data_IF_970651211990
#
_entry.id   IF_970651211990
#
_cell.length_a   1.000
_cell.length_b   1.000
_cell.length_c   1.000
_cell.angle_alpha   90.00
_cell.angle_beta   90.00
_cell.angle_gamma   90.00
#
_symmetry.space_group_name_H-M   'P 1'
#
loop_
_entity.id
_entity.type
_entity.pdbx_description
1 polymer ?
#
# COMPACT_ATOMS: atom_id res chain seq x y z
N UNK A 1 -19.25 -20.48 -1.48
CA UNK A 1 -18.33 -22.09 -1.02
C UNK A 1 -17.52 -21.10 -0.46
N UNK A 2 -17.72 -21.92 0.97
CA UNK A 2 -16.90 -21.15 1.81
C UNK A 2 -15.11 -21.69 1.64
N UNK A 3 -14.09 -21.25 1.72
CA UNK A 3 -12.93 -22.37 1.44
C UNK A 3 -12.20 -22.57 2.81
N UNK A 4 -12.75 -23.26 3.57
CA UNK A 4 -12.23 -23.54 5.08
C UNK A 4 -10.82 -24.50 4.36
N UNK A 5 -10.22 -23.81 4.78
CA UNK A 5 -8.71 -24.52 5.03
C UNK A 5 -8.31 -25.26 6.39
N UNK A 6 -8.59 -26.32 6.10
CA UNK A 6 -8.26 -27.37 7.64
C UNK A 6 -6.79 -28.07 7.59
N UNK A 7 -6.10 -27.35 6.77
CA UNK A 7 -4.53 -27.99 6.31
C UNK A 7 -4.15 -26.85 5.70
N UNK A 8 -3.32 -25.62 6.49
CA UNK A 8 -2.99 -24.90 5.41
C UNK A 8 -1.27 -25.19 4.93
N UNK A 9 -0.91 -26.49 5.42
CA UNK A 9 0.48 -26.85 4.84
C UNK A 9 0.35 -27.16 3.85
N UNK A 10 -0.81 -28.69 4.15
CA UNK A 10 -1.08 -28.93 2.72
C UNK A 10 -1.93 -28.31 1.38
N UNK A 11 -2.46 -27.36 1.79
CA UNK A 11 -2.43 -26.16 0.70
C UNK A 11 -1.54 -25.53 -0.03
N UNK A 12 -1.08 -25.07 0.94
CA UNK A 12 0.61 -24.62 0.42
C UNK A 12 1.43 -25.36 -0.38
N UNK A 13 1.55 -26.83 -0.27
CA UNK A 13 2.19 -27.29 -1.17
C UNK A 13 1.66 -27.90 -2.10
N UNK A 14 0.09 -28.48 -2.22
CA UNK A 14 -0.73 -28.47 -2.98
C UNK A 14 -0.78 -27.23 -4.31
N UNK A 15 -1.02 -25.95 -3.61
CA UNK A 15 -0.77 -25.06 -4.53
C UNK A 15 0.00 -24.88 -5.42
N UNK A 16 1.51 -24.95 -4.60
CA UNK A 16 2.72 -24.79 -5.15
C UNK A 16 2.90 -25.89 -6.56
N UNK A 17 2.68 -27.34 -6.07
CA UNK A 17 2.18 -27.92 -7.26
C UNK A 17 2.06 -27.92 -8.37
N UNK A 18 0.42 -27.54 -8.27
CA UNK A 18 -0.64 -27.03 -9.29
C UNK A 18 0.18 -25.87 -10.22
N UNK A 19 0.56 -24.45 -9.53
CA UNK A 19 1.26 -23.49 -10.36
C UNK A 19 2.61 -24.18 -11.03
N UNK A 20 3.26 -24.65 -10.63
CA UNK A 20 4.75 -25.52 -10.82
C UNK A 20 4.47 -26.31 -11.88
N UNK A 21 2.82 -27.24 -12.32
CA UNK A 21 3.09 -27.96 -13.65
C UNK A 21 2.34 -26.58 -14.83
N UNK A 22 2.05 -25.55 -14.17
CA UNK A 22 1.97 -24.53 -15.66
C UNK A 22 2.87 -23.57 -15.87
N UNK A 23 4.15 -24.26 -15.44
CA UNK A 23 5.32 -23.41 -15.09
C UNK A 23 6.90 -24.02 -15.59
N UNK A 24 6.61 -24.88 -16.74
CA UNK A 24 7.75 -26.02 -17.25
C UNK A 24 9.15 -25.64 -17.49
N UNK A 25 9.24 -24.20 -17.85
CA UNK A 25 10.43 -23.46 -17.36
C UNK A 25 10.81 -22.16 -16.61
N UNK A 26 10.58 -23.03 -14.89
CA UNK A 26 10.34 -22.23 -14.49
C UNK A 26 11.90 -21.44 -14.04
N UNK A 27 13.28 -22.23 -13.68
CA UNK A 27 14.25 -21.53 -13.91
C UNK A 27 14.84 -20.90 -14.81
N UNK A 28 14.38 -20.83 -15.59
CA UNK A 28 14.15 -19.11 -17.02
C UNK A 28 13.55 -18.41 -16.57
N UNK A 29 12.15 -18.75 -16.16
CA UNK A 29 11.82 -17.64 -15.77
C UNK A 29 12.31 -16.74 -14.21
N UNK A 30 12.88 -17.52 -13.25
CA UNK A 30 13.85 -16.65 -12.18
C UNK A 30 14.89 -16.17 -13.00
N UNK A 31 15.62 -16.98 -13.59
CA UNK A 31 16.81 -16.13 -14.33
C UNK A 31 16.42 -14.86 -14.83
N UNK A 32 15.08 -15.05 -15.56
CA UNK A 32 15.01 -13.47 -16.27
C UNK A 32 14.90 -12.41 -15.23
N UNK A 33 14.03 -12.89 -14.46
CA UNK A 33 13.21 -12.03 -13.59
C UNK A 33 14.08 -11.44 -12.83
N UNK A 34 14.83 -12.25 -12.53
CA UNK A 34 16.58 -11.99 -11.21
C UNK A 34 17.52 -10.67 -12.38
N UNK A 35 17.67 -10.81 -13.70
CA UNK A 35 18.24 -9.97 -14.10
C UNK A 35 17.55 -8.47 -14.63
N UNK A 36 15.93 -9.20 -14.55
CA UNK A 36 15.46 -7.41 -14.88
C UNK A 36 15.39 -6.85 -13.75
N UNK A 37 14.78 -7.40 -12.25
CA UNK A 37 15.83 -6.64 -10.98
C UNK A 37 16.79 -6.01 -10.60
N UNK A 38 18.04 -6.72 -11.15
CA UNK A 38 18.89 -6.61 -10.89
C UNK A 38 19.32 -5.03 -11.92
N UNK A 39 18.78 -5.03 -13.09
CA UNK A 39 18.62 -3.56 -14.05
C UNK A 39 18.25 -2.52 -13.52
N UNK A 40 17.03 -2.85 -12.68
CA UNK A 40 15.82 -1.83 -12.15
C UNK A 40 16.78 -1.44 -10.90
N UNK A 41 17.64 -1.98 -10.26
CA UNK A 41 18.48 -1.76 -8.88
C UNK A 41 19.22 -0.68 -9.32
N UNK A 42 20.29 -1.44 -10.59
CA UNK A 42 21.33 -0.64 -10.84
C UNK A 42 20.40 0.86 -11.37
N UNK A 43 19.53 0.94 -11.76
CA UNK A 43 18.50 2.21 -11.63
C UNK A 43 18.75 2.75 -11.26
N UNK A 44 18.16 2.43 -10.11
CA UNK A 44 17.67 3.54 -8.94
C UNK A 44 18.90 3.70 -8.38
N UNK A 45 20.02 2.87 -8.24
CA UNK A 45 21.41 3.26 -7.82
C UNK A 45 21.87 4.37 -8.05
N UNK A 46 21.65 4.51 -9.37
CA UNK A 46 22.32 5.67 -10.12
C UNK A 46 21.36 6.69 -9.76
N UNK A 47 20.28 7.05 -10.05
CA UNK A 47 19.31 8.06 -9.60
C UNK A 47 19.94 8.74 -8.19
N UNK A 48 19.95 7.83 -7.30
CA UNK A 48 20.55 7.97 -6.11
C UNK A 48 22.41 8.78 -6.32
N UNK A 49 22.98 7.86 -6.56
CA UNK A 49 24.42 8.77 -7.40
C UNK A 49 24.45 10.16 -7.86
N UNK A 50 23.25 9.95 -8.60
CA UNK A 50 23.17 11.28 -9.01
C UNK A 50 22.34 12.74 -8.67
N UNK A 51 22.30 12.31 -7.66
CA UNK A 51 21.43 13.33 -6.52
C UNK A 51 19.93 13.79 -7.23
N UNK A 52 19.09 12.38 -7.48
CA UNK A 52 17.88 12.65 -8.19
C UNK A 52 16.84 11.71 -7.40
N UNK A 53 15.56 11.95 -7.46
CA UNK A 53 14.64 11.09 -6.83
C UNK A 53 13.85 10.10 -7.20
N UNK A 54 14.09 9.27 -6.26
CA UNK A 54 13.55 7.79 -7.51
C UNK A 54 12.24 7.43 -7.29
N UNK A 55 11.32 8.26 -5.67
CA UNK A 55 10.16 8.43 -5.58
C UNK A 55 9.68 9.34 -6.43
N UNK A 56 8.54 9.35 -7.68
CA UNK A 56 8.12 10.63 -7.69
C UNK A 56 7.14 11.86 -7.34
N UNK A 57 7.67 12.77 -7.44
CA UNK A 57 6.28 13.66 -6.63
C UNK A 57 5.32 14.30 -7.28
N UNK A 58 4.26 14.52 -6.93
CA UNK A 58 3.21 15.75 -7.39
C UNK A 58 3.21 16.58 -6.63
N UNK A 59 2.55 17.85 -7.24
CA UNK A 59 2.33 18.89 -6.33
C UNK A 59 0.22 18.90 -6.58
N UNK A 60 0.01 18.87 -5.50
CA UNK A 60 -1.87 19.64 -5.32
C UNK A 60 -2.26 19.88 -6.68
N UNK A 61 -1.87 20.83 -6.82
CA UNK A 61 -2.05 22.06 -7.51
C UNK A 61 -1.99 21.51 -9.23
N UNK A 62 -1.09 20.88 -9.43
CA UNK A 62 -1.14 20.00 -10.91
C UNK A 62 -2.27 18.68 -11.08
N UNK A 63 -2.38 18.37 -9.78
CA UNK A 63 -3.74 17.11 -10.01
C UNK A 63 -4.91 17.96 -10.43
N UNK A 64 -5.25 18.98 -9.24
CA UNK A 64 -6.58 20.27 -9.05
C UNK A 64 -6.83 20.58 -10.40
N UNK A 65 -5.26 20.89 -11.45
CA UNK A 65 -5.80 21.47 -12.60
C UNK A 65 -5.55 20.84 -13.82
N UNK A 66 -5.11 19.48 -13.24
CA UNK A 66 -5.28 17.88 -14.41
C UNK A 66 -4.12 18.40 -15.15
N UNK A 67 -2.35 19.23 -14.93
CA UNK A 67 -1.91 19.77 -15.44
C UNK A 67 -0.62 18.76 -14.86
N UNK A 68 -0.97 17.35 -14.22
CA UNK A 68 0.36 16.75 -14.48
C UNK A 68 0.98 15.83 -15.25
N UNK A 69 2.38 15.84 -14.98
CA UNK A 69 2.88 15.48 -16.81
C UNK A 69 3.01 14.22 -16.59
N UNK A 70 2.60 13.70 -18.09
CA UNK A 70 2.73 12.29 -18.94
C UNK A 70 3.63 11.56 -17.98
N UNK A 71 5.34 12.35 -18.20
CA UNK A 71 6.27 11.53 -17.85
C UNK A 71 6.25 10.79 -15.88
N UNK A 72 5.65 11.63 -15.75
CA UNK A 72 5.25 11.64 -13.88
C UNK A 72 4.45 10.58 -13.47
N UNK A 73 3.46 10.69 -14.70
CA UNK A 73 2.44 9.57 -14.61
C UNK A 73 3.27 8.14 -14.75
N UNK A 74 3.92 8.40 -15.75
CA UNK A 74 4.65 7.18 -16.57
C UNK A 74 5.72 6.74 -15.44
N UNK A 75 5.73 7.75 -14.37
CA UNK A 75 7.09 7.27 -13.63
C UNK A 75 6.54 6.78 -12.24
N UNK A 76 5.33 6.93 -11.45
CA UNK A 76 4.24 6.76 -10.77
C UNK A 76 4.02 5.13 -11.07
N UNK A 77 3.70 4.96 -12.15
CA UNK A 77 3.03 3.62 -12.82
C UNK A 77 4.45 2.64 -12.47
N UNK A 78 5.50 2.86 -13.22
CA UNK A 78 6.28 1.76 -13.10
C UNK A 78 6.98 1.70 -11.85
N UNK A 79 7.76 2.88 -10.96
CA UNK A 79 7.90 2.50 -9.84
C UNK A 79 6.55 2.27 -8.30
N UNK A 80 5.18 2.44 -8.89
CA UNK A 80 3.82 1.96 -8.39
C UNK A 80 3.82 2.74 -6.92
N UNK A 81 4.29 3.80 -6.62
CA UNK A 81 4.57 4.66 -5.85
C UNK A 81 4.80 6.20 -6.03
N UNK A 82 4.34 7.28 -5.17
CA UNK A 82 4.30 8.66 -5.34
C UNK A 82 3.92 9.39 -4.14
N UNK A 83 4.81 10.52 -4.08
CA UNK A 83 4.53 11.60 -2.83
C UNK A 83 3.44 12.66 -3.72
N UNK A 84 2.36 12.73 -2.74
CA UNK A 84 1.58 13.86 -3.45
C UNK A 84 1.72 15.09 -2.67
N UNK A 85 2.55 16.42 -2.75
CA UNK A 85 3.00 17.59 -1.91
C UNK A 85 1.53 18.53 -1.86
N UNK A 86 1.40 19.15 -0.79
CA UNK A 86 0.94 20.19 -0.41
C UNK A 86 -0.76 19.66 -1.05
N UNK A 87 -1.34 18.79 -0.11
CA UNK A 87 -2.60 18.42 -0.26
C UNK A 87 -3.75 19.29 0.63
N UNK A 88 -2.72 18.99 1.76
CA UNK A 88 -2.96 20.61 2.55
C UNK A 88 -2.10 21.86 3.32
N UNK A 89 -2.77 22.38 3.42
CA UNK A 89 -2.16 23.43 3.85
C UNK A 89 -1.01 23.67 5.12
N UNK A 90 0.24 23.54 5.27
CA UNK A 90 1.14 23.14 6.62
C UNK A 90 0.58 23.81 7.76
N UNK A 91 0.21 24.80 8.35
CA UNK A 91 -0.79 24.65 9.59
C UNK A 91 -1.67 24.23 9.61
N UNK A 92 -2.78 23.78 8.89
CA UNK A 92 -3.72 22.79 9.03
C UNK A 92 -3.21 21.31 9.89
N UNK A 93 -1.93 21.17 9.19
CA UNK A 93 -1.73 19.89 9.34
C UNK A 93 -0.96 19.78 10.88
N UNK A 94 -0.58 20.95 11.26
CA UNK A 94 0.68 21.45 12.47
C UNK A 94 -0.86 21.17 13.20
N UNK A 95 -1.81 21.89 13.34
CA UNK A 95 -2.81 22.00 14.18
C UNK A 95 -3.68 20.89 14.07
N UNK A 96 -4.02 20.06 13.09
CA UNK A 96 -4.36 18.55 13.16
C UNK A 96 -3.65 17.58 14.18
N UNK A 97 -1.83 17.81 13.90
CA UNK A 97 -1.07 16.55 15.20
C UNK A 97 -1.36 17.49 15.93
N UNK A 98 -1.36 18.47 16.53
CA UNK A 98 -1.22 19.00 17.75
C UNK A 98 -2.96 18.76 18.61
N UNK A 99 -3.98 18.90 17.78
CA UNK A 99 -5.16 18.32 18.29
C UNK A 99 -5.15 16.19 18.40
N UNK A 100 -4.28 15.69 17.95
CA UNK A 100 -4.32 14.72 18.03
C UNK A 100 -3.27 14.44 18.89
N UNK A 101 -2.19 14.83 19.35
CA UNK A 101 -1.45 14.35 20.86
C UNK A 101 -2.51 15.02 22.12
N UNK A 102 -3.02 15.83 21.51
CA UNK A 102 -3.71 15.97 23.33
C UNK A 102 -5.33 15.46 22.93
N UNK A 103 -5.96 14.75 21.96
CA UNK A 103 -6.60 13.36 22.29
C UNK A 103 -6.04 12.40 22.97
N UNK A 104 -4.89 11.62 22.33
CA UNK A 104 -4.00 10.68 22.50
C UNK A 104 -3.60 10.75 24.31
N UNK A 105 -3.76 12.18 24.82
CA UNK A 105 -3.00 12.30 26.17
C UNK A 105 -4.44 12.38 26.97
N UNK A 106 -5.62 13.33 26.62
CA UNK A 106 -6.66 13.48 27.63
C UNK A 106 -7.04 12.14 27.49
N UNK A 107 -7.47 11.24 26.63
CA UNK A 107 -8.11 10.05 26.89
C UNK A 107 -7.43 8.89 27.25
N UNK A 108 -6.32 9.04 28.23
CA UNK A 108 -5.36 8.14 28.69
C UNK A 108 -4.95 6.74 27.81
N UNK A 109 -4.75 7.32 26.47
CA UNK A 109 -4.48 5.99 25.94
C UNK A 109 -3.36 5.04 25.94
N UNK A 110 -2.28 6.11 26.28
CA UNK A 110 -1.26 5.67 27.01
C UNK A 110 -1.16 4.39 28.30
N UNK A 111 -2.10 5.25 28.98
CA UNK A 111 -1.78 4.00 29.97
C UNK A 111 -2.90 2.89 29.51
N UNK A 112 -4.00 3.23 28.76
CA UNK A 112 -4.71 1.62 28.53
C UNK A 112 -3.76 0.65 27.51
N UNK A 113 -3.15 1.24 27.12
CA UNK A 113 -2.25 0.61 26.18
C UNK A 113 -0.98 -0.32 27.13
N UNK A 114 -0.77 0.10 28.03
CA UNK A 114 -0.22 -0.80 29.62
C UNK A 114 -0.53 -1.36 29.63
N UNK A 115 -2.07 -1.50 29.92
CA UNK A 115 -2.66 -2.48 30.50
C UNK A 115 -3.50 -3.61 29.79
N UNK A 116 -3.14 -3.38 28.08
CA UNK A 116 -3.29 -4.02 27.42
C UNK A 116 -2.27 -4.93 26.39
N UNK A 117 -1.20 -4.90 27.17
CA UNK A 117 -0.10 -5.55 26.54
C UNK A 117 -0.03 -6.14 25.49
N UNK A 118 -0.68 -7.20 25.92
CA UNK A 118 -1.02 -8.60 25.31
C UNK A 118 -1.59 -8.39 23.67
N UNK A 119 -2.34 -7.23 23.56
CA UNK A 119 -2.52 -7.04 21.89
C UNK A 119 -1.23 -6.01 21.03
N UNK A 120 -0.74 -5.89 21.61
CA UNK A 120 0.55 -5.17 21.09
C UNK A 120 2.04 -5.98 21.27
N UNK A 121 2.07 -6.53 21.67
CA UNK A 121 3.68 -7.36 22.28
C UNK A 121 4.06 -7.51 20.31
N UNK A 122 4.15 -6.72 19.88
CA UNK A 122 5.03 -6.27 18.29
C UNK A 122 5.85 -4.93 18.92
N UNK A 123 4.67 -4.36 19.62
CA UNK A 123 5.35 -3.02 19.93
C UNK A 123 5.98 -2.09 21.85
N UNK A 124 5.76 -3.56 22.40
CA UNK A 124 6.22 -3.61 23.71
C UNK A 124 7.69 -3.43 23.93
N UNK A 125 8.01 -3.52 23.45
CA UNK A 125 10.24 -3.69 23.45
C UNK A 125 10.38 -1.88 23.24
N UNK A 126 9.34 -1.43 22.56
CA UNK A 126 10.00 0.26 22.39
C UNK A 126 10.80 1.14 23.63
N UNK A 127 11.85 1.93 23.39
CA UNK A 127 12.59 2.09 24.38
C UNK A 127 11.28 3.62 25.16
N UNK A 128 10.65 3.88 24.34
CA UNK A 128 9.21 4.78 25.32
C UNK A 128 8.72 3.82 25.64
N UNK A 129 8.46 2.91 25.44
CA UNK A 129 7.15 1.89 26.35
C UNK A 129 6.16 2.46 25.47
N UNK A 130 5.99 3.60 24.15
CA UNK A 130 4.76 4.03 23.49
C UNK A 130 4.34 2.90 22.54
N UNK A 131 3.07 3.34 22.23
CA UNK A 131 2.28 2.24 21.11
C UNK A 131 3.26 3.06 19.45
N UNK A 132 3.07 2.27 18.88
CA UNK A 132 3.57 2.92 17.12
C UNK A 132 2.38 3.20 16.57
N UNK A 133 1.46 2.02 16.85
CA UNK A 133 0.05 2.75 16.18
C UNK A 133 -1.00 2.50 16.96
N UNK A 134 -1.78 3.50 16.89
CA UNK A 134 -2.91 3.35 17.78
C UNK A 134 -4.11 3.09 17.08
N UNK A 135 -5.29 2.40 17.64
CA UNK A 135 -6.31 2.12 17.74
C UNK A 135 -7.43 3.31 17.81
N UNK A 136 -7.15 4.03 16.84
CA UNK A 136 -7.83 5.42 17.33
C UNK A 136 -8.30 5.48 15.43
N UNK A 137 -9.51 5.88 15.09
CA UNK A 137 -10.37 5.75 14.00
C UNK A 137 -11.21 6.59 13.25
N UNK A 138 -11.62 7.42 14.57
CA UNK A 138 -12.38 8.50 14.77
C UNK A 138 -12.25 10.39 15.24
N UNK A 139 -11.16 10.35 15.26
CA UNK A 139 -10.11 11.44 16.10
C UNK A 139 -10.93 12.72 15.00
N UNK A 140 -11.66 13.81 15.22
CA UNK A 140 -12.34 14.85 14.44
C UNK A 140 -10.82 15.45 13.45
N UNK A 141 -9.86 15.45 13.81
CA UNK A 141 -8.74 15.13 12.17
C UNK A 141 -8.38 14.01 11.29
N UNK A 142 -8.81 12.67 11.97
CA UNK A 142 -9.03 11.98 10.77
C UNK A 142 -10.39 12.39 9.81
N UNK A 143 -11.48 12.18 10.60
CA UNK A 143 -12.47 12.78 10.06
C UNK A 143 -12.35 13.54 9.06
N UNK A 144 -11.96 14.61 9.45
CA UNK A 144 -11.95 16.18 8.47
C UNK A 144 -10.96 15.81 6.90
N UNK A 145 -9.65 15.38 7.66
CA UNK A 145 -8.83 14.85 6.65
C UNK A 145 -9.24 14.04 5.51
N UNK A 146 -9.78 12.64 6.14
CA UNK A 146 -10.88 11.87 4.67
C UNK A 146 -11.49 12.31 4.09
N UNK A 147 -12.65 13.47 4.43
CA UNK A 147 -13.67 14.07 3.86
C UNK A 147 -13.44 15.20 2.87
N UNK A 148 -11.82 15.89 3.45
CA UNK A 148 -11.74 16.99 2.60
C UNK A 148 -11.87 16.80 0.91
N UNK A 149 -12.31 17.62 0.58
CA UNK A 149 -12.63 17.53 -1.10
C UNK A 149 -10.86 17.54 -1.72
N UNK A 150 -10.24 17.90 -1.28
CA UNK A 150 -8.09 17.94 -1.87
C UNK A 150 -8.10 16.66 -1.85
N UNK A 151 -8.28 16.03 -0.46
CA UNK A 151 -8.07 14.30 -0.45
C UNK A 151 -9.35 13.21 -1.48
N UNK A 152 -9.97 14.34 -1.62
CA UNK A 152 -11.37 13.08 -2.43
C UNK A 152 -10.65 13.33 -3.79
N UNK A 153 -10.34 14.54 -4.00
CA UNK A 153 -9.50 14.86 -5.83
C UNK A 153 -8.48 14.11 -6.02
N UNK A 154 -7.34 14.37 -4.93
CA UNK A 154 -6.56 13.64 -4.84
C UNK A 154 -6.52 11.54 -5.23
N UNK A 155 -7.35 11.23 -4.21
CA UNK A 155 -8.21 9.83 -4.31
C UNK A 155 -8.22 9.66 -6.22
N UNK A 156 -9.27 10.27 -6.64
CA UNK A 156 -9.84 10.14 -8.00
C UNK A 156 -9.09 10.25 -8.48
N UNK A 157 -7.97 10.88 -8.69
CA UNK A 157 -6.65 11.51 -9.74
C UNK A 157 -5.60 9.67 -9.81
N UNK A 158 -5.52 9.58 -8.20
CA UNK A 158 -4.96 8.44 -8.21
C UNK A 158 -5.78 6.73 -8.84
N UNK A 159 -6.95 6.78 -8.77
CA UNK A 159 -7.79 5.76 -9.25
C UNK A 159 -7.93 5.90 -10.75
N UNK A 160 -7.84 7.00 -11.47
CA UNK A 160 -7.67 6.89 -12.64
C UNK A 160 -6.28 6.67 -13.13
N UNK A 161 -5.11 6.80 -12.50
CA UNK A 161 -4.30 5.90 -13.25
C UNK A 161 -4.29 4.59 -13.37
N UNK A 162 -5.18 3.78 -12.89
CA UNK A 162 -5.69 2.47 -13.68
C UNK A 162 -6.18 2.08 -14.95
N UNK A 163 -5.84 1.13 -15.45
CA UNK A 163 -6.73 0.65 -16.67
C UNK A 163 -7.72 0.06 -15.81
N UNK A 164 -9.04 0.44 -16.12
CA UNK A 164 -10.18 0.04 -15.75
C UNK A 164 -11.19 -0.02 -16.39
N UNK A 165 -11.34 -0.22 -17.81
CA UNK A 165 -11.90 -0.09 -18.90
C UNK A 165 -11.74 -1.66 -19.58
N UNK A 166 -12.78 -2.57 -19.77
CA UNK A 166 -12.83 -3.63 -20.63
C UNK A 166 -14.04 -3.50 -21.70
N UNK A 167 -13.41 -2.98 -22.84
CA UNK A 167 -13.97 -2.42 -24.31
C UNK A 167 -15.09 -1.24 -23.59
N UNK A 168 -16.17 -1.27 -24.14
CA UNK A 168 -17.39 -0.03 -23.76
C UNK A 168 -17.61 -0.54 -22.06
N UNK A 169 -17.68 -0.94 -21.76
CA UNK A 169 -17.88 -1.48 -20.08
C UNK A 169 -16.44 -0.76 -19.15
N UNK A 170 -17.04 -0.31 -17.76
CA UNK A 170 -16.49 0.39 -16.58
C UNK A 170 -16.91 -0.52 -16.04
N UNK A 171 -15.96 -1.78 -14.98
CA UNK A 171 -15.74 -2.37 -14.00
C UNK A 171 -15.68 -1.95 -13.05
N UNK A 172 -15.15 -0.42 -12.59
CA UNK A 172 -15.05 0.41 -11.68
C UNK A 172 -15.26 2.11 -11.89
N UNK A 173 -15.85 2.31 -11.21
CA UNK A 173 -16.49 3.95 -11.13
C UNK A 173 -14.70 4.84 -10.58
N UNK A 174 -14.35 5.01 -11.06
CA UNK A 174 -12.54 5.70 -10.54
C UNK A 174 -12.86 6.76 -9.74
N UNK A 175 -13.88 7.52 -10.11
CA UNK A 175 -14.47 8.96 -9.34
C UNK A 175 -14.60 8.90 -8.21
N UNK A 176 -15.31 7.64 -7.80
CA UNK A 176 -16.30 7.73 -6.76
C UNK A 176 -14.89 6.49 -5.37
N UNK A 177 -14.80 7.04 -4.39
CA UNK A 177 -13.92 6.74 -3.41
C UNK A 177 -14.67 6.07 -2.38
N UNK A 178 -13.85 4.50 -2.15
CA UNK A 178 -14.39 4.28 -0.95
C UNK A 178 -12.95 3.82 0.15
N UNK A 179 -13.07 4.94 1.21
CA UNK A 179 -12.14 4.25 2.14
C UNK A 179 -12.51 3.92 3.25
N UNK A 180 -11.78 3.00 4.19
CA UNK A 180 -12.01 2.64 5.49
C UNK A 180 -11.46 3.78 6.60
N UNK A 181 -11.77 3.48 7.43
CA UNK A 181 -10.97 4.38 8.67
C UNK A 181 -9.36 4.00 8.59
N UNK A 182 -8.63 5.19 8.60
CA UNK A 182 -7.10 5.20 8.75
C UNK A 182 -6.92 4.60 10.36
N UNK A 183 -5.36 4.55 10.87
CA UNK A 183 -4.46 4.52 11.95
C UNK A 183 -3.84 5.51 12.23
N UNK A 184 -3.45 6.34 13.36
CA UNK A 184 -2.85 6.79 13.48
C UNK A 184 -1.55 5.84 13.79
N UNK A 185 -0.40 7.07 13.21
CA UNK A 185 1.29 6.33 13.41
C UNK A 185 1.97 7.22 14.17
N UNK A 186 2.43 6.97 15.11
CA UNK A 186 3.45 7.89 15.79
C UNK A 186 4.84 7.12 16.32
N UNK A 187 5.74 7.75 15.86
CA UNK A 187 6.99 7.69 16.71
C UNK A 187 7.96 8.00 17.47
N UNK A 188 7.94 7.96 18.90
CA UNK A 188 8.99 8.73 19.43
C UNK A 188 10.11 9.15 19.30
N UNK A 189 10.68 9.98 19.51
CA UNK A 189 12.30 10.33 19.12
C UNK A 189 13.18 9.48 19.74
N UNK A 190 14.08 8.18 18.99
CA UNK A 190 14.85 7.39 19.75
C UNK A 190 14.46 6.02 19.64
N UNK A 191 12.94 5.80 19.67
CA UNK A 191 12.46 4.74 19.24
C UNK A 191 13.27 3.93 18.21
N UNK A 192 13.60 2.77 18.23
CA UNK A 192 13.61 1.86 17.10
C UNK A 192 12.27 1.28 15.93
N UNK A 193 12.84 1.41 15.03
CA UNK A 193 11.70 0.57 13.88
C UNK A 193 11.49 -0.35 13.89
N UNK A 194 10.47 -0.86 14.98
CA UNK A 194 10.05 -2.40 14.42
C UNK A 194 9.43 -2.69 13.10
N UNK A 195 10.23 -2.24 12.25
CA UNK A 195 9.55 -2.15 10.94
C UNK A 195 9.30 -3.87 10.31
N UNK A 196 8.18 -4.05 9.60
CA UNK A 196 7.58 -5.41 9.57
C UNK A 196 9.09 -5.82 8.15
N UNK A 197 9.21 -6.81 8.12
CA UNK A 197 10.24 -7.22 6.95
C UNK A 197 9.62 -6.58 5.84
N UNK A 198 10.38 -6.33 4.53
CA UNK A 198 10.20 -6.24 3.23
C UNK A 198 8.82 -6.97 2.76
N UNK A 199 7.77 -6.27 2.82
CA UNK A 199 6.63 -7.64 2.08
C UNK A 199 5.17 -6.63 0.99
N UNK A 200 4.46 -7.22 0.61
CA UNK A 200 3.57 -6.63 -0.63
C UNK A 200 2.02 -7.33 0.85
N UNK A 201 1.39 -6.27 0.60
CA UNK A 201 -0.22 -6.38 1.08
C UNK A 201 -1.08 -7.01 0.55
N UNK A 202 -0.14 -8.57 -0.25
CA UNK A 202 -1.12 -9.36 -1.14
C UNK A 202 -2.12 -10.10 -0.41
N UNK A 203 -1.27 -10.03 0.74
CA UNK A 203 -2.61 -11.17 1.72
C UNK A 203 -1.62 -12.76 1.71
N UNK A 204 -2.35 -13.66 2.26
CA UNK A 204 -2.11 -15.29 2.70
C UNK A 204 -1.85 -15.99 1.62
N UNK A 205 -2.20 -17.12 1.97
CA UNK A 205 -2.60 -18.40 1.00
C UNK A 205 -3.67 -18.19 0.42
N UNK A 206 -4.80 -17.94 0.56
CA UNK A 206 -6.21 -17.73 0.51
C UNK A 206 -6.53 -16.81 -0.71
N UNK A 207 -5.29 -15.54 -0.96
CA UNK A 207 -5.74 -15.12 -1.90
C UNK A 207 -4.67 -15.47 -2.95
N UNK A 208 -3.69 -16.79 -2.66
CA UNK A 208 -3.26 -17.44 -3.98
C UNK A 208 -4.28 -18.77 -4.52
N UNK A 209 -4.83 -18.78 -3.48
CA UNK A 209 -6.14 -19.89 -3.98
C UNK A 209 -7.24 -19.47 -4.66
N UNK A 210 -7.80 -18.57 -4.96
CA UNK A 210 -8.50 -17.83 -4.80
C UNK A 210 -8.50 -17.24 -6.46
N UNK A 211 -9.52 -17.70 -7.40
CA UNK A 211 -9.93 -17.64 -8.73
C UNK A 211 -9.71 -17.05 -9.22
N UNK A 212 -10.33 -15.93 -8.57
CA UNK A 212 -10.46 -13.93 -8.64
C UNK A 212 -8.98 -13.48 -8.75
N UNK A 213 -8.12 -13.44 -8.22
CA UNK A 213 -6.97 -13.56 -7.46
C UNK A 213 -6.17 -14.41 -8.88
N UNK A 214 -6.39 -15.49 -8.95
CA UNK A 214 -5.35 -16.17 -9.73
C UNK A 214 -5.71 -15.10 -11.38
N UNK A 215 -6.63 -14.57 -11.88
CA UNK A 215 -7.20 -14.38 -12.64
C UNK A 215 -6.41 -13.00 -12.85
N UNK A 216 -6.29 -12.16 -11.60
CA UNK A 216 -5.42 -11.19 -11.73
C UNK A 216 -3.53 -11.25 -11.98
N UNK A 217 -3.18 -12.18 -11.17
CA UNK A 217 -1.70 -12.70 -11.55
C UNK A 217 -1.84 -13.68 -12.56
N UNK A 218 -2.70 -13.61 -13.48
CA UNK A 218 -2.51 -14.65 -14.94
C UNK A 218 -1.37 -15.26 -15.60
N UNK A 219 -0.69 -13.56 -15.98
CA UNK A 219 0.35 -13.62 -16.91
C UNK A 219 1.35 -14.22 -15.91
N UNK A 220 1.83 -13.74 -14.38
CA UNK A 220 2.86 -14.29 -13.83
C UNK A 220 2.63 -16.16 -13.99
N UNK A 221 1.29 -16.40 -13.57
CA UNK A 221 1.38 -17.94 -12.92
C UNK A 221 1.63 -18.60 -14.46
N UNK A 222 1.20 -18.01 -15.78
CA UNK A 222 1.77 -18.91 -17.22
C UNK A 222 2.84 -19.00 -17.22
N UNK A 223 3.49 -17.81 -16.86
CA UNK A 223 5.48 -17.71 -16.74
C UNK A 223 5.30 -16.57 -17.38
N UNK A 224 4.56 -15.79 -18.09
CA UNK A 224 4.71 -14.52 -18.99
C UNK A 224 4.61 -12.96 -18.15
N UNK A 225 5.34 -13.09 -16.91
CA UNK A 225 5.37 -12.49 -16.28
C UNK A 225 6.03 -10.99 -16.65
N UNK A 226 6.38 -10.56 -17.59
CA UNK A 226 5.97 -9.68 -18.50
C UNK A 226 5.52 -8.75 -18.90
N UNK A 227 4.13 -9.11 -19.35
CA UNK A 227 3.33 -8.90 -19.59
C UNK A 227 2.09 -8.21 -18.27
N UNK A 228 2.32 -8.60 -17.42
CA UNK A 228 1.92 -8.21 -16.26
C UNK A 228 1.96 -6.90 -16.14
N UNK A 229 0.35 -6.07 -16.17
CA UNK A 229 0.54 -4.74 -16.02
C UNK A 229 -0.10 -4.49 -14.54
N UNK A 230 0.28 -3.98 -12.99
CA UNK A 230 -0.19 -3.74 -12.06
C UNK A 230 -0.86 -3.22 -11.86
N UNK A 231 -1.37 -1.84 -13.19
CA UNK A 231 -2.37 -1.01 -12.72
C UNK A 231 -3.13 -1.67 -13.93
N UNK A 232 -3.27 -2.51 -14.02
CA UNK A 232 -4.80 -3.29 -15.08
C UNK A 232 -5.62 -3.70 -14.20
N UNK A 233 -6.65 -3.21 -13.93
CA UNK A 233 -8.22 -3.43 -12.75
C UNK A 233 -9.24 -4.07 -13.69
N UNK A 234 -8.82 -4.53 -14.85
CA UNK A 234 -9.78 -5.34 -15.96
C UNK A 234 -10.20 -6.68 -15.16
N UNK A 235 -8.92 -7.49 -14.60
CA UNK A 235 -8.89 -8.47 -14.23
C UNK A 235 -10.00 -8.73 -12.35
N UNK A 236 -9.77 -7.21 -11.76
CA UNK A 236 -9.79 -6.95 -10.81
C UNK A 236 -11.46 -6.57 -9.83
N UNK A 237 -12.64 -6.97 -11.14
CA UNK A 237 -13.77 -7.06 -10.95
C UNK A 237 -15.25 -7.70 -10.02
N UNK A 238 -14.10 -9.21 -10.49
CA UNK A 238 -14.53 -10.36 -9.49
C UNK A 238 -13.52 -10.32 -8.04
N UNK A 239 -14.20 -10.07 -7.36
CA UNK A 239 -13.66 -10.67 -5.80
C UNK A 239 -14.47 -11.65 -5.36
N UNK A 240 -13.51 -12.35 -4.80
CA UNK A 240 -14.54 -14.06 -4.05
C UNK A 240 -14.78 -13.86 -2.80
N UNK A 241 -15.55 -13.64 -2.08
CA UNK A 241 -15.83 -13.39 -0.59
C UNK A 241 -15.19 -15.18 0.02
N UNK A 242 -14.07 -14.78 0.55
CA UNK A 242 -13.37 -15.84 1.44
C UNK A 242 -13.57 -15.23 2.67
N UNK A 243 -14.71 -15.96 3.38
CA UNK A 243 -14.77 -15.53 5.09
C UNK A 243 -12.97 -15.49 5.76
N UNK A 244 -12.53 -14.34 5.89
CA UNK A 244 -11.20 -14.32 6.19
C UNK A 244 -11.29 -12.48 7.47
N UNK A 245 -10.79 -12.96 8.09
CA UNK A 245 -10.67 -11.62 8.97
C UNK A 245 -9.57 -10.35 8.83
N UNK A 246 -8.40 -11.13 7.75
CA UNK A 246 -7.62 -10.69 7.15
C UNK A 246 -7.56 -10.42 6.07
N UNK A 247 -8.93 -10.47 5.32
CA UNK A 247 -9.23 -10.12 4.16
C UNK A 247 -10.07 -9.20 3.64
N UNK A 248 -9.43 -8.22 2.62
CA UNK A 248 -10.88 -7.48 2.67
C UNK A 248 -11.46 -7.46 1.72
N UNK A 249 -12.60 -7.78 1.22
CA UNK A 249 -12.81 -7.84 -0.20
C UNK A 249 -13.36 -6.45 -0.89
N UNK A 250 -12.83 -5.51 -0.77
CA UNK A 250 -12.82 -4.26 -1.45
C UNK A 250 -11.40 -4.45 -2.60
N UNK A 251 -11.84 -3.99 -3.75
CA UNK A 251 -10.47 -3.97 -4.67
C UNK A 251 -10.15 -2.67 -4.29
N UNK A 252 -8.60 -2.38 -3.67
CA UNK A 252 -7.56 -1.01 -2.99
C UNK A 252 -6.56 -0.84 -4.48
N UNK A 253 -7.30 0.59 -4.90
CA UNK A 253 -6.34 1.00 -5.98
C UNK A 253 -5.03 1.23 -5.13
N UNK A 254 -4.79 2.25 -4.00
CA UNK A 254 -3.83 2.67 -3.74
C UNK A 254 -3.98 2.67 -2.23
N UNK A 255 -2.45 2.22 -1.13
CA UNK A 255 -2.61 2.47 0.37
C UNK A 255 -1.72 3.60 0.56
N UNK A 256 -2.22 4.63 1.17
CA UNK A 256 -1.17 5.89 1.48
C UNK A 256 -1.39 6.24 3.34
N UNK A 257 -0.57 6.99 3.29
CA UNK A 257 -0.67 8.06 4.59
C UNK A 257 -0.50 9.60 4.29
N UNK A 258 -0.95 10.15 5.42
CA UNK A 258 -0.54 11.97 5.29
C UNK A 258 0.34 11.80 6.44
N UNK A 259 1.40 12.73 6.16
CA UNK A 259 2.09 13.02 7.05
C UNK A 259 1.83 14.22 7.48
N UNK A 260 1.94 14.30 9.06
CA UNK A 260 1.66 15.63 9.75
C UNK A 260 2.54 16.30 10.56
N UNK A 261 3.78 15.38 10.67
CA UNK A 261 5.04 16.30 10.48
C UNK A 261 5.82 16.20 9.64
N UNK A 262 7.27 16.56 9.38
CA UNK A 262 8.45 16.53 8.61
C UNK A 262 8.64 15.03 8.48
N UNK A 263 8.91 14.73 7.59
CA UNK A 263 9.24 13.36 7.19
C UNK A 263 10.25 13.55 6.18
N UNK A 264 11.62 13.15 6.94
CA UNK A 264 12.92 12.91 6.29
C UNK A 264 14.01 11.74 6.51
N UNK A 265 14.90 11.02 6.36
CA UNK A 265 15.68 10.09 6.26
C UNK A 265 16.00 10.30 7.88
N UNK A 266 15.55 9.38 8.45
CA UNK A 266 15.71 8.86 10.16
C UNK A 266 14.15 9.20 10.54
N UNK A 267 13.00 9.84 10.25
CA UNK A 267 12.09 10.35 11.12
C UNK A 267 11.14 9.28 11.18
N UNK A 268 11.30 7.92 10.42
CA UNK A 268 10.66 7.03 11.17
C UNK A 268 9.72 6.86 9.89
N UNK A 269 10.18 7.77 8.36
CA UNK A 269 9.71 7.43 6.90
C UNK A 269 9.31 6.23 6.35
N UNK A 270 8.13 5.89 5.87
CA UNK A 270 7.79 4.90 5.32
C UNK A 270 9.21 3.92 4.14
N UNK A 271 9.74 2.85 4.63
CA UNK A 271 10.76 2.39 3.41
C UNK A 271 9.68 1.91 2.14
N UNK A 272 9.89 2.05 1.23
CA UNK A 272 9.30 1.44 -0.13
C UNK A 272 10.62 0.39 -0.86
N UNK A 273 9.86 -0.25 -1.71
CA UNK A 273 10.83 -0.87 -2.68
C UNK A 273 9.96 -0.51 -3.83
N UNK A 274 10.67 0.26 -4.57
CA UNK A 274 9.82 1.38 -6.09
C UNK A 274 10.13 0.34 -7.06
N UNK A 275 9.58 -1.28 -7.08
CA UNK A 275 9.70 -2.03 -8.17
C UNK A 275 8.59 -2.74 -8.21
N UNK A 276 7.47 -2.22 -8.75
CA UNK A 276 6.04 -3.09 -8.72
C UNK A 276 5.48 -3.65 -9.36
N UNK A 277 6.18 -4.05 -10.82
CA UNK A 277 6.71 -4.95 -11.86
C UNK A 277 7.03 -6.25 -11.34
N UNK A 278 7.90 -6.04 -10.47
CA UNK A 278 8.66 -7.52 -10.28
C UNK A 278 8.15 -8.15 -9.19
#
# INVERSE_FOLDING_TARGET
>A
MDLIIDNINQAIVDTKKQLKKNLPELKGIFKDLERDMKAEVSLIENLIRDGKAVIPEVNYEAIKNDQVDKKIVATIKHRGCAVIRNVFPKSQVEDWNDELVEYITENGYYEQCQEKAHLDQYFSTLQSGKPQVFGIYWSRPQVLARQDKRMAKTKSWMNNLWNWKQGTEYGIDANKECTYADRIRRREPGDSTFGLSPHTDAGSIERWIDKGYQKVYHHVFSGNWSDYDPFDATYRTEISEIPSPAVSHVFRTFQGWTALTEQGPNDGTLKLIPIVRN
#
